data_IF_064954570274
#
_entry.id   IF_064954570274
#
_cell.length_a   1.000
_cell.length_b   1.000
_cell.length_c   1.000
_cell.angle_alpha   90.00
_cell.angle_beta   90.00
_cell.angle_gamma   90.00
#
_symmetry.space_group_name_H-M   'P 1'
#
loop_
_entity.id
_entity.type
_entity.pdbx_description
1 polymer ?
#
# COMPACT_ATOMS: atom_id res chain seq x y z
N UNK A 1 -12.18 -13.56 4.17
CA UNK A 1 -10.92 -12.41 4.21
C UNK A 1 -11.60 -10.83 4.22
N UNK A 2 -11.59 -10.48 5.39
CA UNK A 2 -12.06 -8.93 5.06
C UNK A 2 -11.18 -7.84 4.73
N UNK A 3 -10.97 -7.39 3.22
CA UNK A 3 -10.05 -6.53 2.69
C UNK A 3 -9.32 -4.93 3.11
N UNK A 4 -10.80 -4.99 4.56
CA UNK A 4 -10.55 -3.51 5.21
C UNK A 4 -9.20 -3.49 6.30
N UNK A 5 -9.12 -4.59 7.05
CA UNK A 5 -7.90 -4.49 7.65
C UNK A 5 -6.49 -5.16 7.37
N UNK A 6 -6.66 -5.65 6.34
CA UNK A 6 -5.49 -5.40 5.00
C UNK A 6 -5.18 -4.07 4.51
N UNK A 7 -5.98 -3.06 4.21
CA UNK A 7 -6.06 -2.10 3.50
C UNK A 7 -5.62 -0.64 4.49
N UNK A 8 -6.35 -0.96 5.79
CA UNK A 8 -5.52 -0.38 6.73
C UNK A 8 -4.31 -0.64 7.47
N UNK A 9 -3.63 -1.72 7.66
CA UNK A 9 -1.90 -2.21 8.38
C UNK A 9 -1.37 -1.48 7.06
N UNK A 10 -1.94 -1.65 5.43
CA UNK A 10 -0.76 -1.52 4.39
C UNK A 10 -0.67 0.34 4.32
N UNK A 11 -1.24 1.33 4.38
CA UNK A 11 -1.86 2.64 4.88
C UNK A 11 -1.02 2.77 5.71
N UNK A 12 -0.80 1.73 7.42
CA UNK A 12 0.05 2.36 8.23
C UNK A 12 1.84 2.20 8.17
N UNK A 13 1.88 0.85 6.83
CA UNK A 13 3.37 0.53 6.93
C UNK A 13 3.95 1.78 5.78
N UNK A 14 2.97 2.39 4.85
CA UNK A 14 3.53 3.28 4.10
C UNK A 14 3.50 5.07 4.82
N UNK A 15 2.58 5.15 5.21
CA UNK A 15 3.13 5.73 6.18
C UNK A 15 4.52 6.28 7.05
N UNK A 16 4.19 5.09 7.93
CA UNK A 16 5.63 5.05 8.25
C UNK A 16 7.09 4.55 7.69
N UNK A 17 6.62 5.18 6.27
CA UNK A 17 8.31 4.89 5.04
C UNK A 17 8.23 3.13 4.95
N UNK A 18 7.87 2.51 5.61
CA UNK A 18 7.95 0.84 5.54
C UNK A 18 7.52 -0.07 4.94
N UNK A 19 6.80 0.99 3.42
CA UNK A 19 6.49 0.35 2.00
C UNK A 19 7.86 -1.02 1.45
N UNK A 20 8.62 -0.92 2.06
CA UNK A 20 9.54 -1.38 1.17
C UNK A 20 9.95 -2.63 1.92
N UNK A 21 9.62 -3.27 3.44
CA UNK A 21 9.09 -3.86 4.01
C UNK A 21 8.42 -5.59 3.42
N UNK A 22 9.56 -6.41 3.30
CA UNK A 22 9.20 -7.93 2.41
C UNK A 22 7.05 -8.46 2.62
N UNK A 23 6.85 -7.84 3.83
CA UNK A 23 5.29 -7.97 4.73
C UNK A 23 4.52 -6.82 3.69
N UNK A 24 5.10 -5.77 3.30
CA UNK A 24 4.15 -4.81 3.30
C UNK A 24 4.70 -5.02 1.33
N UNK A 25 5.53 -5.49 1.00
CA UNK A 25 5.11 -6.24 -0.38
C UNK A 25 4.12 -6.76 -0.53
N UNK A 26 4.51 -8.09 0.20
CA UNK A 26 3.15 -9.40 0.16
C UNK A 26 1.84 -8.84 0.32
N UNK A 27 1.75 -7.67 1.16
CA UNK A 27 0.02 -7.10 1.30
C UNK A 27 -0.29 -6.47 0.08
N UNK A 28 0.60 -5.70 0.03
CA UNK A 28 0.38 -4.46 -1.48
C UNK A 28 -0.10 -5.45 -2.57
N UNK A 29 0.79 -6.51 -2.76
CA UNK A 29 0.33 -7.55 -3.89
C UNK A 29 -1.26 -8.65 -3.70
N UNK A 30 -1.58 -9.16 -2.67
CA UNK A 30 -2.48 -9.29 -1.99
C UNK A 30 -3.83 -8.03 -2.14
N UNK A 31 -3.60 -7.51 -1.94
CA UNK A 31 -4.82 -6.27 -1.56
C UNK A 31 -4.55 -5.81 -3.25
N UNK A 32 -3.85 -5.91 -3.89
CA UNK A 32 -3.90 -5.17 -5.26
C UNK A 32 -4.62 -6.44 -6.24
N UNK A 33 -4.32 -7.74 -5.95
CA UNK A 33 -4.99 -8.34 -6.70
C UNK A 33 -6.60 -9.25 -5.98
N UNK A 34 -6.94 -8.58 -4.74
CA UNK A 34 -8.27 -9.29 -4.30
C UNK A 34 -9.36 -7.61 -4.94
N UNK A 35 -8.62 -6.40 -4.44
CA UNK A 35 -9.48 -5.21 -5.15
C UNK A 35 -8.94 -5.06 -6.38
N UNK A 36 -9.93 -4.40 -7.44
CA UNK A 36 -9.81 -3.76 -8.10
C UNK A 36 -8.56 -2.58 -8.50
N UNK A 37 -8.21 -2.41 -9.62
CA UNK A 37 -6.97 -1.27 -10.25
C UNK A 37 -7.29 -0.17 -9.45
N UNK A 38 -8.80 0.46 -9.51
CA UNK A 38 -9.88 1.60 -9.68
C UNK A 38 -9.82 1.52 -7.96
N UNK A 39 -9.81 0.61 -6.81
CA UNK A 39 -9.91 1.06 -5.51
C UNK A 39 -9.26 2.28 -5.35
N UNK A 40 -10.04 3.44 -4.84
CA UNK A 40 -9.57 4.87 -4.58
C UNK A 40 -8.69 4.84 -2.99
N UNK A 41 -8.34 4.05 -2.39
CA UNK A 41 -7.33 3.99 -1.10
C UNK A 41 -6.29 3.13 -1.60
N UNK A 42 -6.08 2.46 -2.71
CA UNK A 42 -4.82 1.48 -3.30
C UNK A 42 -4.59 2.73 -4.25
N UNK A 43 -5.46 3.19 -4.70
CA UNK A 43 -4.70 4.22 -5.95
C UNK A 43 -4.15 5.49 -4.81
N UNK A 44 -4.78 6.15 -3.08
CA UNK A 44 -4.09 6.99 -2.61
C UNK A 44 -2.68 6.17 -2.25
N UNK A 45 -2.25 4.95 -2.20
CA UNK A 45 -1.19 4.19 -1.69
C UNK A 45 -0.13 4.15 -2.30
N UNK A 46 -0.54 4.05 -3.72
CA UNK A 46 0.23 4.27 -5.05
C UNK A 46 0.94 5.26 -4.85
N UNK A 47 0.29 6.88 -4.72
CA UNK A 47 0.47 8.62 -5.22
C UNK A 47 1.89 8.48 -3.85
N UNK A 48 1.32 7.82 -2.42
CA UNK A 48 2.08 8.17 -0.97
C UNK A 48 3.08 7.34 -1.40
N UNK A 49 3.81 6.42 -1.77
CA UNK A 49 5.00 5.33 -2.30
C UNK A 49 5.61 6.37 -3.34
N UNK A 50 4.93 6.84 -4.21
CA UNK A 50 5.98 6.91 -5.36
C UNK A 50 6.47 9.15 -4.68
N UNK A 51 5.18 9.39 -4.47
CA UNK A 51 6.12 10.77 -3.76
C UNK A 51 6.84 10.32 -2.61
N UNK A 52 7.23 9.57 -2.05
CA UNK A 52 8.16 9.13 -0.80
C UNK A 52 9.34 8.66 -1.40
N UNK A 53 9.25 7.92 -2.48
CA UNK A 53 10.59 7.48 -3.44
C UNK A 53 11.26 8.29 -4.50
N UNK A 54 10.27 9.68 -4.90
CA UNK A 54 10.49 11.19 -5.01
C UNK A 54 11.28 11.82 -4.09
N UNK A 55 10.72 11.80 -3.04
CA UNK A 55 11.86 12.72 -1.90
C UNK A 55 13.05 11.70 -1.06
N UNK A 56 12.80 10.60 -1.44
CA UNK A 56 14.12 10.22 -1.03
C UNK A 56 15.15 9.92 -2.11
N UNK A 57 15.02 10.14 -3.64
CA UNK A 57 15.95 10.33 -4.96
C UNK A 57 16.18 11.89 -4.85
#
# INVERSE_FOLDING_TARGET
MDEKPGLLQLTEWVDKGRYNEPQAILLMQQITEALTEQHPQLQRLKRSIKRQKALRG
#
